data_IF_980187910061
#
_entry.id   IF_980187910061
#
_cell.length_a   1.000
_cell.length_b   1.000
_cell.length_c   1.000
_cell.angle_alpha   90.00
_cell.angle_beta   90.00
_cell.angle_gamma   90.00
#
_symmetry.space_group_name_H-M   'P 1'
#
loop_
_entity.id
_entity.type
_entity.pdbx_description
1 polymer ?
#
# COMPACT_ATOMS: atom_id res chain seq x y z
N UNK A 1 70.22 46.28 53.17
CA UNK A 1 70.56 46.16 51.88
C UNK A 1 70.84 44.43 51.51
N UNK A 2 70.28 43.75 50.75
CA UNK A 2 70.50 42.40 49.89
C UNK A 2 69.75 41.06 50.69
N UNK A 3 68.97 40.39 50.32
CA UNK A 3 68.31 39.08 49.99
C UNK A 3 69.49 37.48 49.88
N UNK A 4 69.12 36.87 50.73
CA UNK A 4 68.63 35.52 49.96
C UNK A 4 67.64 34.78 50.83
N UNK A 5 66.32 33.77 50.83
CA UNK A 5 66.34 33.12 50.13
C UNK A 5 66.45 31.39 50.09
N UNK A 6 65.47 30.57 50.73
CA UNK A 6 65.07 29.32 50.55
C UNK A 6 63.43 28.84 49.95
N UNK A 7 63.01 28.30 49.53
CA UNK A 7 62.17 28.14 48.63
C UNK A 7 61.72 26.44 49.56
N UNK A 8 60.71 26.07 49.59
CA UNK A 8 60.14 24.88 50.05
C UNK A 8 59.41 23.76 48.50
N UNK A 9 60.05 22.70 48.55
CA UNK A 9 59.97 21.75 47.80
C UNK A 9 58.32 21.85 46.95
N UNK A 10 57.79 21.42 45.58
CA UNK A 10 57.00 20.96 45.15
C UNK A 10 56.74 19.56 44.93
N UNK A 11 55.44 19.05 45.47
CA UNK A 11 55.21 17.54 45.67
C UNK A 11 54.51 17.41 44.12
N UNK A 12 55.07 16.49 43.34
CA UNK A 12 54.86 16.12 41.70
C UNK A 12 53.66 15.27 42.29
N UNK A 13 52.71 15.64 41.83
CA UNK A 13 51.41 14.84 41.53
C UNK A 13 51.86 13.70 39.97
N UNK A 14 51.60 12.99 40.64
CA UNK A 14 51.18 11.20 39.43
C UNK A 14 50.60 11.64 38.44
N UNK A 15 50.84 11.78 37.23
CA UNK A 15 50.00 11.26 36.34
C UNK A 15 49.21 10.47 36.34
N UNK A 16 47.97 10.19 36.16
CA UNK A 16 47.29 8.76 35.73
C UNK A 16 46.86 8.73 34.34
N UNK A 17 47.93 7.35 33.37
CA UNK A 17 47.47 7.63 32.45
C UNK A 17 46.56 6.74 32.03
N UNK A 18 44.96 7.20 31.01
CA UNK A 18 44.03 6.70 31.11
C UNK A 18 44.51 5.35 30.04
N UNK A 19 44.11 4.65 30.72
CA UNK A 19 44.06 3.04 29.86
C UNK A 19 42.69 2.97 29.13
N UNK A 20 43.05 3.67 28.02
CA UNK A 20 41.58 3.21 27.11
C UNK A 20 41.56 1.88 26.69
N UNK A 21 40.67 1.41 26.97
CA UNK A 21 40.53 0.16 26.68
C UNK A 21 39.46 -0.15 25.39
N UNK A 22 40.15 0.14 24.43
CA UNK A 22 39.89 -0.10 23.19
C UNK A 22 39.52 -1.81 22.90
N UNK A 23 38.35 -2.66 22.46
CA UNK A 23 38.04 -3.57 22.16
C UNK A 23 38.80 -4.34 21.11
N UNK A 24 39.82 -5.07 21.05
CA UNK A 24 40.52 -5.61 19.96
C UNK A 24 39.68 -5.90 19.08
N UNK A 25 40.45 -5.94 17.46
CA UNK A 25 39.78 -5.78 16.72
C UNK A 25 39.31 -6.50 16.13
N UNK A 26 39.90 -7.87 16.57
CA UNK A 26 39.63 -9.21 16.24
C UNK A 26 37.84 -9.43 16.73
N UNK A 27 37.78 -8.89 18.07
CA UNK A 27 36.80 -9.11 19.03
C UNK A 27 35.37 -8.34 18.33
N UNK A 28 35.84 -7.24 17.53
CA UNK A 28 34.86 -6.36 17.10
C UNK A 28 34.43 -7.05 15.66
N UNK A 29 35.44 -7.54 15.07
CA UNK A 29 35.52 -8.42 13.67
C UNK A 29 33.96 -9.62 14.39
N UNK A 30 34.32 -10.04 15.18
CA UNK A 30 33.35 -11.63 15.34
C UNK A 30 32.06 -11.05 16.21
N UNK A 31 32.18 -9.74 17.28
CA UNK A 31 30.45 -9.33 17.30
C UNK A 31 29.76 -8.81 15.62
N UNK A 32 30.36 -8.25 14.92
CA UNK A 32 29.93 -8.16 13.73
C UNK A 32 29.85 -9.09 12.51
N UNK A 33 30.69 -10.09 12.87
CA UNK A 33 30.04 -11.47 11.95
C UNK A 33 28.94 -12.02 12.51
N UNK A 34 28.74 -12.23 13.87
CA UNK A 34 27.83 -12.83 14.79
C UNK A 34 26.19 -11.75 14.43
N UNK A 35 26.87 -10.76 14.65
CA UNK A 35 25.62 -9.59 14.60
C UNK A 35 25.14 -10.17 13.00
N UNK A 36 25.92 -10.27 11.83
CA UNK A 36 25.71 -10.63 10.72
C UNK A 36 24.94 -12.08 10.26
N UNK A 37 25.75 -12.88 11.05
CA UNK A 37 24.73 -13.94 10.61
C UNK A 37 23.27 -14.56 11.83
N UNK A 38 23.66 -13.28 12.80
CA UNK A 38 22.12 -13.49 13.29
C UNK A 38 20.92 -12.55 12.94
N UNK A 39 21.77 -11.83 11.87
CA UNK A 39 20.60 -10.94 10.97
C UNK A 39 20.06 -11.98 9.85
N UNK A 40 20.40 -12.87 9.21
CA UNK A 40 19.61 -13.76 8.45
C UNK A 40 19.21 -15.07 9.04
N UNK A 41 18.98 -14.72 10.39
CA UNK A 41 18.54 -16.21 10.50
C UNK A 41 16.88 -15.51 11.10
N UNK A 42 16.15 -16.01 9.99
CA UNK A 42 14.27 -15.90 9.90
C UNK A 42 13.68 -16.88 11.42
N UNK A 43 12.49 -15.99 11.86
CA UNK A 43 12.57 -16.65 12.98
C UNK A 43 11.07 -18.00 12.44
N UNK A 44 10.66 -18.29 13.50
CA UNK A 44 9.57 -18.84 13.53
C UNK A 44 8.29 -18.51 14.18
N UNK A 45 7.19 -19.05 13.45
CA UNK A 45 5.64 -19.05 14.10
C UNK A 45 5.79 -18.58 15.47
N UNK A 46 6.37 -19.98 16.18
CA UNK A 46 6.59 -19.77 17.64
C UNK A 46 7.29 -19.16 18.35
N UNK A 47 8.13 -18.51 17.18
CA UNK A 47 9.26 -17.37 18.33
C UNK A 47 8.34 -15.85 18.53
N UNK A 48 7.76 -15.88 17.13
CA UNK A 48 6.87 -14.73 17.38
C UNK A 48 6.12 -13.92 18.61
N UNK A 49 6.53 -12.77 18.59
CA UNK A 49 5.51 -12.01 19.67
C UNK A 49 3.72 -12.05 19.30
N UNK A 50 3.05 -11.88 20.29
CA UNK A 50 1.36 -12.18 19.67
C UNK A 50 0.83 -11.44 18.84
N UNK A 51 1.55 -9.95 18.65
CA UNK A 51 0.66 -9.11 17.81
C UNK A 51 1.08 -9.21 16.78
N UNK A 52 2.54 -10.18 16.62
CA UNK A 52 3.25 -10.61 14.81
C UNK A 52 2.14 -12.03 14.48
N UNK A 53 1.83 -12.59 15.48
CA UNK A 53 1.16 -13.66 15.14
C UNK A 53 -0.47 -13.58 14.53
N UNK A 54 -0.46 -13.04 13.28
CA UNK A 54 -1.79 -13.12 12.43
C UNK A 54 -2.11 -14.17 11.26
N UNK A 55 -1.38 -15.34 11.27
CA UNK A 55 -1.44 -16.38 10.25
C UNK A 55 -0.74 -17.52 10.72
N UNK A 56 -1.43 -18.57 11.39
CA UNK A 56 -0.62 -19.31 12.11
C UNK A 56 -0.59 -20.60 10.63
N UNK A 57 -1.52 -20.48 9.45
CA UNK A 57 -0.44 -21.35 8.16
C UNK A 57 0.96 -21.08 7.98
N UNK A 58 0.46 -19.81 8.14
CA UNK A 58 2.47 -19.25 7.91
C UNK A 58 3.71 -19.94 8.95
N UNK A 59 4.71 -20.61 8.59
CA UNK A 59 5.49 -21.20 10.08
C UNK A 59 6.69 -20.89 10.22
N UNK A 60 7.47 -20.46 8.73
CA UNK A 60 9.07 -20.00 8.97
C UNK A 60 8.91 -18.39 8.03
N UNK A 61 10.34 -17.86 8.01
CA UNK A 61 10.57 -17.13 7.29
C UNK A 61 10.15 -15.49 7.61
N UNK A 62 9.89 -15.34 9.06
CA UNK A 62 9.66 -14.05 9.58
C UNK A 62 10.85 -13.26 9.78
N UNK A 63 10.67 -12.24 9.37
CA UNK A 63 12.50 -10.88 9.95
C UNK A 63 12.15 -11.05 11.38
N UNK A 64 13.98 -11.14 11.59
CA UNK A 64 14.06 -10.47 13.20
C UNK A 64 13.54 -9.38 13.51
N UNK A 65 13.05 -9.14 15.02
CA UNK A 65 12.08 -8.32 15.48
C UNK A 65 13.07 -6.79 15.59
N UNK A 66 13.60 -5.77 15.15
CA UNK A 66 14.43 -5.10 15.69
C UNK A 66 13.97 -2.84 15.70
N UNK A 67 13.69 -2.82 17.11
CA UNK A 67 13.32 -1.24 16.70
C UNK A 67 14.45 -0.03 16.14
N UNK A 68 14.86 -0.44 14.48
CA UNK A 68 15.55 -0.05 13.88
C UNK A 68 14.68 -0.14 12.52
N UNK A 69 14.69 1.35 11.85
CA UNK A 69 13.93 1.75 10.86
C UNK A 69 15.53 0.86 9.51
N UNK A 70 16.77 1.14 9.58
CA UNK A 70 17.68 0.58 9.26
C UNK A 70 17.77 -0.79 8.92
N UNK A 71 17.37 -2.10 10.09
CA UNK A 71 17.25 -2.94 10.22
C UNK A 71 15.97 -3.54 9.10
N UNK A 72 14.68 -2.86 9.24
CA UNK A 72 13.81 -2.86 8.64
C UNK A 72 13.81 -2.70 6.89
N UNK A 73 14.83 -1.59 6.47
CA UNK A 73 15.05 -1.32 5.48
C UNK A 73 16.08 -2.08 4.41
N UNK A 74 17.33 -2.65 5.17
CA UNK A 74 17.86 -3.81 5.39
C UNK A 74 17.46 -5.00 4.73
N UNK A 75 16.46 -5.54 5.49
CA UNK A 75 15.32 -6.62 5.38
C UNK A 75 14.89 -6.90 3.27
N UNK A 76 14.92 -5.85 2.88
CA UNK A 76 14.10 -5.18 1.74
C UNK A 76 15.14 -6.53 0.35
N UNK A 77 16.30 -6.40 1.05
CA UNK A 77 17.37 -7.40 0.24
C UNK A 77 17.78 -9.08 1.02
N UNK A 78 16.56 -9.25 1.41
CA UNK A 78 16.93 -10.53 2.15
C UNK A 78 15.43 -11.37 1.84
N UNK A 79 15.52 -12.58 1.55
CA UNK A 79 14.38 -13.05 1.21
C UNK A 79 13.58 -13.69 2.62
N UNK A 80 12.19 -13.13 2.54
CA UNK A 80 11.73 -13.53 4.01
C UNK A 80 9.86 -13.40 3.45
N UNK A 81 8.98 -14.01 4.18
CA UNK A 81 7.64 -14.12 3.85
C UNK A 81 6.94 -12.98 3.24
N UNK A 82 7.17 -11.68 3.82
CA UNK A 82 6.84 -10.54 3.61
C UNK A 82 7.47 -9.78 2.49
N UNK A 83 8.85 -10.20 1.47
CA UNK A 83 9.36 -9.78 0.60
C UNK A 83 8.24 -9.89 -0.64
N UNK A 84 7.55 -10.95 -1.25
CA UNK A 84 6.15 -10.39 -2.51
C UNK A 84 5.48 -9.53 -2.19
N UNK A 85 5.07 -9.76 -0.55
CA UNK A 85 4.29 -8.47 -0.32
C UNK A 85 4.43 -7.30 -0.39
N UNK A 86 5.97 -6.57 0.05
CA UNK A 86 6.37 -5.70 -0.52
C UNK A 86 6.69 -5.19 -1.44
N UNK A 87 7.52 -6.30 -2.25
CA UNK A 87 8.09 -5.95 -3.99
C UNK A 87 6.69 -5.49 -5.03
N UNK A 88 5.74 -6.55 -4.46
CA UNK A 88 5.26 -6.21 -5.34
C UNK A 88 4.08 -5.03 -5.25
N UNK A 89 3.77 -4.72 -4.20
CA UNK A 89 3.02 -3.09 -3.93
C UNK A 89 4.16 -2.22 -3.95
N UNK A 90 5.27 -2.15 -4.25
CA UNK A 90 6.59 -0.87 -4.28
C UNK A 90 6.71 -1.55 -5.44
N UNK A 91 6.64 -2.23 -6.51
CA UNK A 91 7.37 -2.17 -8.30
C UNK A 91 5.91 -1.25 -9.12
N UNK A 92 4.69 -1.90 -7.78
CA UNK A 92 3.19 -1.21 -8.66
C UNK A 92 3.28 0.17 -8.21
N UNK A 93 3.54 0.54 -7.09
CA UNK A 93 3.67 1.99 -6.81
C UNK A 93 4.44 2.56 -7.67
N UNK A 94 5.77 2.08 -8.31
CA UNK A 94 6.73 3.14 -9.14
C UNK A 94 6.08 2.97 -10.44
N UNK A 95 5.58 2.04 -10.78
CA UNK A 95 4.82 1.78 -11.49
C UNK A 95 3.65 2.54 -12.43
N UNK A 96 2.94 2.89 -11.46
CA UNK A 96 1.73 3.81 -11.47
C UNK A 96 2.06 5.40 -11.32
N UNK A 97 3.53 5.87 -10.61
CA UNK A 97 4.12 6.56 -10.85
C UNK A 97 4.48 7.04 -12.59
N UNK A 98 5.10 6.48 -12.75
CA UNK A 98 5.85 6.23 -13.94
C UNK A 98 4.67 6.68 -15.21
N UNK A 99 3.88 6.03 -14.76
CA UNK A 99 2.52 5.53 -16.32
C UNK A 99 2.11 6.63 -15.71
N UNK A 100 1.91 7.90 -14.94
CA UNK A 100 1.38 8.78 -14.86
C UNK A 100 1.82 10.46 -14.97
N UNK A 101 3.39 10.30 -15.04
CA UNK A 101 3.92 10.58 -15.78
C UNK A 101 4.09 10.83 -17.18
N UNK A 102 4.36 9.58 -17.73
CA UNK A 102 3.74 9.33 -19.19
C UNK A 102 2.70 10.36 -19.41
N UNK A 103 1.42 9.31 -19.10
CA UNK A 103 0.03 9.90 -19.71
C UNK A 103 0.25 11.68 -19.40
N UNK A 104 0.79 12.30 -18.28
CA UNK A 104 1.20 13.70 -18.68
C UNK A 104 1.72 14.46 -19.06
N UNK A 105 3.19 13.69 -19.77
CA UNK A 105 3.76 14.89 -20.31
C UNK A 105 3.87 13.93 -21.96
N UNK A 106 3.06 12.73 -22.10
CA UNK A 106 3.36 12.35 -23.72
C UNK A 106 2.04 12.07 -24.11
N UNK A 107 1.24 11.67 -23.81
CA UNK A 107 -0.51 11.50 -24.41
C UNK A 107 -1.48 12.78 -23.77
N UNK A 108 -1.26 13.11 -22.90
CA UNK A 108 -1.82 15.00 -22.64
C UNK A 108 -1.60 15.74 -23.44
N UNK A 109 -0.81 16.04 -24.01
CA UNK A 109 -0.75 17.37 -24.99
C UNK A 109 -1.11 16.71 -26.38
N UNK A 110 -1.61 15.34 -26.49
CA UNK A 110 -2.15 14.82 -27.96
C UNK A 110 -3.47 14.86 -28.10
N UNK A 111 -4.42 15.88 -26.85
CA UNK A 111 -5.55 16.33 -27.23
C UNK A 111 -5.73 17.40 -26.64
N UNK A 112 -5.76 18.38 -27.46
CA UNK A 112 -5.85 20.14 -27.58
C UNK A 112 -7.56 19.99 -26.48
N UNK A 113 -8.40 19.10 -26.27
CA UNK A 113 -9.69 19.24 -25.66
C UNK A 113 -9.34 18.53 -24.64
N UNK A 114 -8.44 18.02 -23.95
CA UNK A 114 -8.02 17.83 -22.78
C UNK A 114 -7.99 18.75 -21.60
N UNK A 115 -9.00 18.68 -20.71
CA UNK A 115 -9.50 19.84 -19.56
C UNK A 115 -8.44 19.47 -18.29
N UNK A 116 -8.71 20.66 -17.57
CA UNK A 116 -7.83 20.31 -16.37
C UNK A 116 -9.01 19.85 -15.11
N UNK A 117 -10.32 19.22 -15.51
CA UNK A 117 -10.93 18.42 -15.40
C UNK A 117 -10.57 17.14 -15.08
N UNK A 118 -10.07 16.29 -16.51
CA UNK A 118 -9.86 15.24 -17.12
C UNK A 118 -8.52 14.90 -16.55
N UNK A 119 -7.16 16.13 -15.94
CA UNK A 119 -6.04 15.43 -15.24
C UNK A 119 -6.75 15.38 -13.41
N UNK A 120 -7.38 16.07 -12.99
CA UNK A 120 -7.86 16.00 -11.86
C UNK A 120 -8.19 14.89 -11.37
N UNK A 121 -9.50 14.15 -12.23
CA UNK A 121 -9.93 12.81 -12.01
C UNK A 121 -9.36 11.51 -11.83
N UNK A 122 -8.25 11.56 -13.07
CA UNK A 122 -7.23 10.77 -13.17
C UNK A 122 -6.20 10.41 -12.05
N UNK A 123 -6.22 12.04 -11.48
CA UNK A 123 -5.20 12.11 -10.56
C UNK A 123 -5.84 12.13 -9.01
N UNK A 124 -7.24 11.82 -8.92
CA UNK A 124 -7.38 11.13 -7.78
C UNK A 124 -7.18 9.73 -7.71
N UNK A 125 -7.62 9.16 -9.00
CA UNK A 125 -7.33 7.28 -9.24
C UNK A 125 -5.94 7.42 -8.83
N UNK A 126 -5.17 7.97 -9.60
CA UNK A 126 -3.64 7.46 -9.45
C UNK A 126 -2.80 7.65 -8.37
N UNK A 127 -3.25 9.02 -7.87
CA UNK A 127 -3.11 9.43 -6.46
C UNK A 127 -3.39 8.65 -5.65
N UNK A 128 -4.81 7.68 -5.45
CA UNK A 128 -5.38 6.76 -4.55
C UNK A 128 -4.71 5.04 -4.92
N UNK A 129 -3.89 5.05 -5.68
CA UNK A 129 -3.78 3.95 -6.40
C UNK A 129 -1.56 4.44 -5.75
N UNK A 130 -0.89 5.04 -5.95
CA UNK A 130 -0.06 5.51 -5.49
C UNK A 130 0.19 5.25 -3.96
N UNK A 131 -0.88 6.41 -3.38
CA UNK A 131 -1.06 5.83 -2.07
C UNK A 131 -1.22 4.57 -1.37
N UNK A 132 -1.92 3.73 -1.31
CA UNK A 132 -2.18 2.24 -1.47
C UNK A 132 -1.48 1.72 -1.54
N UNK A 133 -0.65 1.93 -2.71
CA UNK A 133 0.38 0.54 -3.20
C UNK A 133 1.45 0.87 -2.18
N UNK A 134 2.02 2.52 -1.61
CA UNK A 134 2.94 2.76 -0.98
C UNK A 134 2.68 2.90 0.57
N UNK A 135 1.74 3.03 0.75
CA UNK A 135 1.08 2.54 2.17
C UNK A 135 1.37 1.17 2.58
N UNK A 136 1.01 0.17 1.62
CA UNK A 136 1.18 -0.80 1.86
C UNK A 136 2.37 -1.84 1.69
N UNK A 137 3.48 -1.37 0.72
CA UNK A 137 4.73 -2.27 0.95
C UNK A 137 5.81 -1.18 1.64
N UNK A 138 5.31 0.11 2.12
CA UNK A 138 6.11 0.62 3.53
C UNK A 138 5.26 0.10 4.55
N UNK A 139 4.33 -0.64 5.06
CA UNK A 139 3.81 -1.25 6.05
C UNK A 139 4.36 -2.51 6.03
N UNK A 140 4.45 -2.85 5.41
CA UNK A 140 5.13 -4.62 5.20
C UNK A 140 6.39 -4.64 4.97
N UNK A 141 7.27 -3.50 4.55
CA UNK A 141 8.47 -3.18 5.23
C UNK A 141 9.16 -2.80 6.35
N UNK A 142 8.11 -2.04 6.85
CA UNK A 142 9.08 -1.89 8.41
C UNK A 142 7.71 -2.42 9.66
N UNK A 143 7.79 -3.98 9.12
CA UNK A 143 6.60 -4.55 9.98
C UNK A 143 7.37 -5.48 10.97
N UNK A 144 8.78 -5.30 10.78
CA UNK A 144 9.39 -6.07 11.90
C UNK A 144 10.23 -4.86 12.69
N UNK A 145 9.83 -3.84 12.95
CA UNK A 145 10.42 -2.59 13.70
C UNK A 145 9.96 -2.50 15.44
N UNK A 146 8.44 -2.43 15.25
CA UNK A 146 8.03 -2.51 16.76
C UNK A 146 6.53 -2.59 16.20
N UNK A 147 5.95 -2.89 17.61
CA UNK A 147 4.63 -3.26 18.06
C UNK A 147 3.66 -1.77 17.17
N UNK A 148 3.63 -0.68 17.80
CA UNK A 148 3.47 0.90 17.30
C UNK A 148 3.87 0.77 16.43
N UNK A 149 5.25 0.45 15.46
CA UNK A 149 5.39 1.25 13.87
C UNK A 149 4.68 -0.39 13.61
N UNK A 150 4.16 -1.25 13.35
CA UNK A 150 3.46 -2.17 12.67
C UNK A 150 1.82 -1.95 13.08
N UNK A 151 1.85 -0.94 14.44
CA UNK A 151 0.18 -0.73 14.88
C UNK A 151 -0.10 0.13 13.25
N UNK A 152 0.42 1.43 13.63
CA UNK A 152 0.58 2.67 12.70
C UNK A 152 0.44 2.25 11.25
N UNK A 153 1.60 1.43 10.80
CA UNK A 153 1.76 0.74 9.39
C UNK A 153 0.40 0.36 8.84
N UNK A 154 -0.23 -0.53 9.53
CA UNK A 154 -1.44 -1.30 9.17
C UNK A 154 -2.53 -0.50 8.77
N UNK A 155 -2.87 0.79 9.91
CA UNK A 155 -3.84 1.78 10.17
C UNK A 155 -3.65 2.45 8.59
N UNK A 156 -2.80 2.86 7.82
CA UNK A 156 -2.38 3.64 6.84
C UNK A 156 -2.58 2.64 5.51
N UNK A 157 -2.07 1.29 5.70
CA UNK A 157 -2.69 0.12 4.85
C UNK A 157 -3.71 0.28 4.20
N UNK A 158 -5.14 0.39 5.21
CA UNK A 158 -6.12 -0.07 5.31
C UNK A 158 -7.38 1.30 4.89
N UNK A 159 -6.29 2.46 5.05
CA UNK A 159 -6.39 3.67 4.87
C UNK A 159 -5.95 3.84 3.20
N UNK A 160 -5.33 3.35 3.00
CA UNK A 160 -4.52 2.92 1.49
C UNK A 160 -5.76 2.19 0.81
N UNK A 161 -6.52 1.47 0.87
CA UNK A 161 -7.47 0.81 0.50
C UNK A 161 -8.58 1.39 0.37
N UNK A 162 -9.19 2.55 0.91
CA UNK A 162 -10.15 3.71 1.50
C UNK A 162 -10.07 4.48 0.23
N UNK A 163 -8.59 5.07 -0.38
CA UNK A 163 -8.71 5.89 -0.72
C UNK A 163 -8.09 5.92 -2.44
N UNK A 164 -7.75 4.45 -2.02
CA UNK A 164 -7.67 3.87 -3.73
C UNK A 164 -9.42 3.41 -4.39
N UNK A 165 -10.11 2.85 -3.54
CA UNK A 165 -11.54 2.34 -4.04
C UNK A 165 -12.10 4.04 -3.95
N UNK A 166 -12.27 4.90 -3.13
CA UNK A 166 -12.76 5.92 -3.25
C UNK A 166 -12.37 6.99 -4.78
N UNK A 167 -10.85 6.88 -4.65
CA UNK A 167 -10.25 7.50 -6.20
C UNK A 167 -10.58 7.05 -7.14
N UNK A 168 -10.68 5.75 -7.48
CA UNK A 168 -11.47 4.96 -8.49
C UNK A 168 -12.59 5.18 -9.21
N UNK A 169 -13.73 5.80 -8.21
CA UNK A 169 -15.29 5.86 -8.71
C UNK A 169 -15.05 7.45 -9.06
N UNK A 170 -14.43 8.36 -9.08
CA UNK A 170 -14.63 9.96 -9.84
C UNK A 170 -14.01 9.85 -10.81
N UNK A 171 -13.03 9.02 -11.59
CA UNK A 171 -13.20 9.21 -13.08
C UNK A 171 -14.24 8.55 -13.79
N UNK A 172 -14.53 6.94 -13.14
CA UNK A 172 -15.46 6.39 -13.51
C UNK A 172 -16.88 7.10 -13.70
N UNK A 173 -17.42 7.74 -12.32
CA UNK A 173 -18.57 8.59 -12.54
C UNK A 173 -18.43 9.78 -13.52
N UNK A 174 -17.18 10.84 -13.17
CA UNK A 174 -17.21 11.75 -14.48
C UNK A 174 -17.22 11.43 -15.36
N UNK A 175 -17.04 10.14 -16.71
CA UNK A 175 -17.13 9.78 -17.94
C UNK A 175 -18.36 8.78 -17.96
N UNK A 176 -18.93 8.59 -16.99
CA UNK A 176 -20.45 8.14 -17.11
C UNK A 176 -21.50 9.04 -17.05
N UNK A 177 -21.59 10.11 -16.24
CA UNK A 177 -22.68 10.71 -16.29
C UNK A 177 -22.04 12.43 -16.35
N UNK A 178 -21.31 12.39 -16.64
CA UNK A 178 -20.55 14.05 -17.62
C UNK A 178 -21.39 14.93 -17.75
N UNK A 179 -22.57 14.94 -18.23
CA UNK A 179 -23.98 15.31 -19.12
C UNK A 179 -24.81 15.56 -17.95
N UNK A 180 -24.75 15.07 -16.57
CA UNK A 180 -25.85 14.87 -16.02
C UNK A 180 -25.11 15.13 -14.47
N UNK A 181 -24.72 16.36 -14.34
CA UNK A 181 -24.04 17.02 -12.93
C UNK A 181 -24.61 16.71 -11.54
N UNK A 182 -25.67 16.87 -11.61
CA UNK A 182 -26.71 16.19 -10.31
C UNK A 182 -26.15 14.89 -9.96
N UNK A 183 -26.50 13.92 -10.81
CA UNK A 183 -26.33 12.65 -10.86
C UNK A 183 -24.64 12.23 -10.50
N UNK A 184 -23.52 12.92 -10.91
CA UNK A 184 -22.35 13.03 -11.00
C UNK A 184 -21.80 13.28 -9.42
N UNK A 185 -22.85 14.35 -8.74
CA UNK A 185 -22.84 14.98 -7.68
C UNK A 185 -23.01 14.06 -6.37
N UNK A 186 -24.22 13.91 -6.90
CA UNK A 186 -24.75 12.70 -5.87
C UNK A 186 -24.20 11.95 -5.99
N UNK A 187 -23.66 10.70 -6.59
CA UNK A 187 -22.99 9.78 -6.58
C UNK A 187 -21.28 9.88 -5.95
N UNK A 188 -20.71 10.90 -5.95
CA UNK A 188 -19.33 11.52 -5.42
C UNK A 188 -19.46 12.06 -4.09
N UNK A 189 -20.62 11.59 -3.96
CA UNK A 189 -20.78 12.43 -2.35
C UNK A 189 -21.31 11.76 -1.49
N UNK A 190 -22.01 10.40 -2.22
CA UNK A 190 -22.15 9.38 -1.86
C UNK A 190 -20.62 8.36 -1.81
N UNK A 191 -20.20 8.14 -2.39
CA UNK A 191 -18.71 7.55 -2.05
C UNK A 191 -17.66 7.98 -1.60
N UNK A 192 -18.11 9.42 -0.92
CA UNK A 192 -16.87 10.16 -0.35
C UNK A 192 -17.18 9.96 1.03
N UNK A 193 -18.54 9.93 1.42
CA UNK A 193 -19.55 9.17 2.66
C UNK A 193 -19.27 8.21 3.12
N UNK A 194 -19.59 7.24 2.60
CA UNK A 194 -19.18 5.67 2.51
C UNK A 194 -17.48 5.77 3.12
N UNK A 195 -16.81 6.10 2.18
CA UNK A 195 -15.17 6.37 2.24
C UNK A 195 -14.60 6.79 3.91
N UNK A 196 -15.23 7.90 4.03
CA UNK A 196 -15.19 8.68 5.06
C UNK A 196 -15.50 7.41 6.03
N UNK A 197 -16.64 6.79 6.35
CA UNK A 197 -17.43 5.86 7.30
C UNK A 197 -16.47 4.36 7.57
N UNK A 198 -15.45 4.22 6.40
CA UNK A 198 -14.57 3.23 6.22
C UNK A 198 -13.40 3.55 6.79
N UNK A 199 -12.80 4.59 6.12
CA UNK A 199 -11.89 5.27 6.95
C UNK A 199 -12.15 5.40 8.99
N UNK A 200 -12.85 5.98 9.19
CA UNK A 200 -13.01 5.94 11.18
C UNK A 200 -12.61 4.70 11.42
N UNK A 201 -13.92 3.73 10.54
CA UNK A 201 -13.64 2.19 11.04
C UNK A 201 -12.17 1.46 10.91
N UNK A 202 -11.26 1.81 9.91
CA UNK A 202 -10.43 1.39 9.84
C UNK A 202 -9.21 1.44 11.04
N UNK A 203 -9.93 3.10 11.62
CA UNK A 203 -8.70 3.18 12.66
C UNK A 203 -8.77 3.20 14.03
N UNK A 204 -9.87 1.92 13.88
CA UNK A 204 -10.21 1.15 15.36
C UNK A 204 -9.42 0.23 15.69
N UNK A 205 -9.11 0.22 16.73
CA UNK A 205 -8.23 -1.14 17.17
C UNK A 205 -7.95 -2.04 17.35
N UNK A 206 -9.47 -2.31 17.48
CA UNK A 206 -10.13 -3.92 17.75
C UNK A 206 -9.89 -4.88 16.13
N UNK A 207 -10.88 -3.50 14.86
CA UNK A 207 -10.22 -3.72 13.48
C UNK A 207 -9.29 -4.77 12.92
N UNK A 208 -7.91 -4.13 13.46
CA UNK A 208 -7.04 -4.59 12.67
C UNK A 208 -6.79 -6.05 13.37
N UNK A 209 -7.39 -7.02 14.57
CA UNK A 209 -7.11 -8.36 14.96
C UNK A 209 -7.83 -9.87 13.38
N UNK A 210 -6.99 -10.06 13.81
CA UNK A 210 -7.23 -11.48 13.22
C UNK A 210 -8.24 -12.20 12.92
N UNK A 211 -9.38 -11.83 14.33
CA UNK A 211 -10.87 -12.20 14.48
C UNK A 211 -11.63 -11.36 13.69
N UNK A 212 -10.71 -10.21 13.35
CA UNK A 212 -12.05 -9.26 11.92
C UNK A 212 -11.52 -9.44 11.08
N UNK A 213 -10.73 -9.82 10.43
CA UNK A 213 -10.46 -9.77 9.38
C UNK A 213 -11.84 -10.24 8.09
N UNK A 214 -12.86 -11.32 8.48
CA UNK A 214 -14.11 -11.48 7.31
C UNK A 214 -14.70 -10.02 7.69
N UNK A 215 -14.89 -9.14 8.48
CA UNK A 215 -15.54 -7.86 8.49
C UNK A 215 -15.20 -7.16 7.87
N UNK A 216 -13.51 -7.04 7.99
CA UNK A 216 -12.86 -5.83 6.71
C UNK A 216 -12.94 -6.42 5.47
N UNK A 217 -13.28 -7.54 5.07
CA UNK A 217 -13.29 -7.86 3.80
C UNK A 217 -14.87 -7.07 3.44
N UNK A 218 -15.45 -8.05 4.53
CA UNK A 218 -16.84 -7.37 3.97
C UNK A 218 -16.98 -5.53 3.63
N UNK A 219 -16.57 -4.87 4.91
CA UNK A 219 -16.46 -3.46 4.48
C UNK A 219 -16.15 -2.82 3.59
N UNK A 220 -14.84 -3.38 3.38
CA UNK A 220 -14.23 -2.63 2.03
C UNK A 220 -14.91 -3.71 0.46
N UNK A 221 -15.28 -4.53 0.50
CA UNK A 221 -15.71 -5.11 -0.64
C UNK A 221 -17.25 -4.39 -0.88
N UNK A 222 -17.63 -4.54 0.56
CA UNK A 222 -19.41 -3.55 0.17
C UNK A 222 -19.26 -2.07 -0.30
N UNK A 223 -17.77 -1.46 -0.07
CA UNK A 223 -17.18 -0.25 -0.32
C UNK A 223 -17.71 -0.16 -1.77
N UNK A 224 -16.86 -1.11 -2.41
CA UNK A 224 -15.82 -1.23 -3.89
C UNK A 224 -17.70 -1.92 -4.91
N UNK A 225 -18.36 -2.56 -4.09
CA UNK A 225 -19.60 -3.16 -4.50
C UNK A 225 -20.63 -1.84 -4.65
N UNK A 226 -20.24 -1.06 -3.82
CA UNK A 226 -21.43 0.12 -3.67
C UNK A 226 -21.04 0.84 -5.21
N UNK A 227 -20.75 0.81 -6.75
CA UNK A 227 -20.22 0.79 -7.70
C UNK A 227 -21.28 0.26 -8.56
N UNK A 228 -21.89 -1.12 -8.29
CA UNK A 228 -23.28 -1.53 -9.10
C UNK A 228 -24.40 -0.62 -8.82
N UNK A 229 -24.35 0.70 -8.08
CA UNK A 229 -25.81 1.32 -8.15
C UNK A 229 -25.59 2.36 -9.32
N UNK A 230 -24.20 3.03 -9.29
CA UNK A 230 -24.27 3.92 -10.60
C UNK A 230 -24.03 3.32 -11.59
N UNK A 231 -23.70 1.97 -11.78
CA UNK A 231 -23.40 1.30 -13.32
C UNK A 231 -25.08 0.77 -13.71
N UNK A 232 -25.77 0.28 -12.70
CA UNK A 232 -27.13 -0.16 -12.90
C UNK A 232 -28.00 1.40 -13.66
N UNK A 233 -27.74 1.72 -12.93
CA UNK A 233 -28.28 3.47 -13.16
C UNK A 233 -27.89 4.33 -14.37
N UNK A 234 -26.58 4.17 -14.84
CA UNK A 234 -26.20 4.22 -16.28
C UNK A 234 -26.64 3.43 -17.23
N UNK A 235 -26.67 2.44 -17.11
CA UNK A 235 -27.49 1.17 -17.79
C UNK A 235 -28.82 1.53 -18.41
N UNK A 236 -30.03 2.07 -17.31
CA UNK A 236 -31.12 1.96 -17.14
C UNK A 236 -30.90 3.68 -18.22
N UNK A 237 -29.96 4.29 -18.28
CA UNK A 237 -30.10 5.49 -19.00
C UNK A 237 -29.69 5.39 -20.47
N UNK A 238 -28.20 5.15 -20.10
CA UNK A 238 -27.57 4.90 -21.53
C UNK A 238 -27.97 3.67 -22.64
N UNK A 239 -28.28 2.62 -21.78
CA UNK A 239 -28.25 1.04 -22.15
C UNK A 239 -26.99 0.69 -21.91
N UNK A 240 -26.93 -0.76 -22.03
CA UNK A 240 -25.24 -1.11 -21.87
C UNK A 240 -24.62 -0.75 -22.72
N UNK A 241 -24.93 -0.68 -24.15
CA UNK A 241 -23.33 -0.51 -25.08
C UNK A 241 -23.27 1.02 -24.72
N UNK A 242 -24.67 1.99 -24.46
CA UNK A 242 -23.90 3.61 -24.08
C UNK A 242 -22.97 3.44 -22.99
N UNK A 243 -23.03 2.61 -22.27
CA UNK A 243 -22.23 2.83 -20.80
C UNK A 243 -20.98 2.19 -21.30
N UNK A 244 -21.06 0.90 -22.06
CA UNK A 244 -19.91 0.40 -22.36
C UNK A 244 -18.86 1.64 -23.32
N UNK A 245 -19.31 2.36 -24.00
CA UNK A 245 -18.73 2.93 -25.17
C UNK A 245 -18.38 3.95 -23.90
N UNK A 246 -18.98 4.69 -22.98
CA UNK A 246 -18.97 5.86 -22.29
C UNK A 246 -17.62 5.45 -21.50
N UNK A 247 -17.83 4.20 -20.60
CA UNK A 247 -16.65 4.12 -19.29
C UNK A 247 -15.88 2.30 -19.46
N UNK A 248 -16.38 1.73 -20.64
CA UNK A 248 -15.81 0.56 -20.86
C UNK A 248 -16.45 -0.65 -19.23
N UNK A 249 -17.52 -0.30 -19.09
CA UNK A 249 -18.62 -0.90 -18.38
C UNK A 249 -17.39 -2.69 -17.74
N UNK A 250 -17.63 -3.24 -19.15
CA UNK A 250 -16.68 -4.57 -19.22
C UNK A 250 -16.03 -4.55 -18.05
N UNK A 251 -14.48 -3.61 -18.82
CA UNK A 251 -13.67 -3.96 -18.04
C UNK A 251 -13.88 -3.23 -16.50
N UNK A 252 -14.84 -2.20 -15.88
CA UNK A 252 -15.33 -2.23 -14.37
C UNK A 252 -15.86 -3.23 -14.06
N UNK A 253 -16.46 -4.27 -14.55
CA UNK A 253 -16.71 -5.73 -13.90
C UNK A 253 -16.18 -6.62 -14.06
N UNK A 254 -15.00 -6.46 -14.50
CA UNK A 254 -13.58 -7.42 -14.91
C UNK A 254 -12.59 -7.20 -13.96
N UNK A 255 -12.48 -5.83 -13.60
CA UNK A 255 -11.27 -5.66 -12.19
C UNK A 255 -12.23 -5.67 -10.60
N UNK A 256 -13.50 -5.37 -10.90
CA UNK A 256 -14.79 -5.84 -10.12
C UNK A 256 -14.18 -7.39 -9.53
N UNK A 257 -14.38 -8.44 -10.32
CA UNK A 257 -14.71 -9.74 -10.15
C UNK A 257 -13.08 -10.30 -9.81
N UNK A 258 -11.88 -9.58 -10.11
CA UNK A 258 -10.88 -9.31 -9.82
C UNK A 258 -10.37 -9.31 -7.98
N UNK A 259 -11.04 -8.21 -7.95
CA UNK A 259 -11.07 -8.03 -6.69
C UNK A 259 -11.76 -8.67 -5.36
N UNK A 260 -12.69 -9.03 -6.17
CA UNK A 260 -13.82 -10.75 -5.41
C UNK A 260 -13.17 -11.42 -5.30
N UNK A 261 -12.21 -12.25 -6.23
CA UNK A 261 -11.48 -12.95 -5.82
C UNK A 261 -10.46 -13.05 -5.00
N UNK A 262 -9.80 -11.83 -5.41
CA UNK A 262 -8.49 -11.80 -4.54
C UNK A 262 -9.09 -11.84 -3.23
N UNK A 263 -10.50 -10.68 -2.42
CA UNK A 263 -10.68 -10.50 -1.08
C UNK A 263 -11.33 -11.93 -0.80
N UNK A 264 -11.51 -12.77 -1.90
CA UNK A 264 -11.99 -14.47 -1.27
C UNK A 264 -11.13 -14.99 -0.73
N UNK A 265 -9.69 -15.45 -1.86
CA UNK A 265 -8.54 -15.48 -1.26
C UNK A 265 -8.04 -15.64 -0.31
N UNK A 266 -7.53 -14.10 0.26
CA UNK A 266 -7.44 -13.60 1.48
C UNK A 266 -8.14 -13.96 2.73
N UNK A 267 -9.28 -13.58 2.84
CA UNK A 267 -10.26 -14.16 3.73
C UNK A 267 -10.11 -16.02 4.22
N UNK A 268 -9.71 -16.92 2.97
CA UNK A 268 -9.77 -17.85 3.45
C UNK A 268 -8.75 -18.74 3.58
N UNK A 269 -7.59 -17.66 2.89
CA UNK A 269 -6.37 -18.14 3.52
C UNK A 269 -6.07 -19.18 2.94
N UNK A 270 -6.27 -19.26 1.66
CA UNK A 270 -5.98 -19.97 0.64
C UNK A 270 -4.78 -19.66 -0.43
N UNK A 271 -3.69 -20.64 -0.86
CA UNK A 271 -3.74 -22.04 -0.10
C UNK A 271 -2.87 -22.56 0.63
N UNK A 272 -2.12 -21.58 1.85
CA UNK A 272 -1.95 -22.35 2.37
C UNK A 272 -2.41 -22.94 3.63
N UNK A 273 -3.84 -22.77 3.47
CA UNK A 273 -5.14 -23.45 4.62
C UNK A 273 -4.89 -24.81 4.68
N UNK A 274 -4.69 -24.56 3.30
CA UNK A 274 -4.74 -26.29 3.11
C UNK A 274 -3.22 -27.59 3.16
N UNK A 275 -2.04 -26.10 3.17
CA UNK A 275 -0.61 -26.97 2.92
C UNK A 275 0.26 -25.69 3.48
N UNK A 276 0.06 -25.86 5.07
CA UNK A 276 0.41 -25.20 6.22
C UNK A 276 2.10 -25.44 5.90
N UNK A 277 3.01 -24.34 6.05
CA UNK A 277 4.03 -24.21 5.69
C UNK A 277 4.74 -24.37 4.44
N UNK A 278 4.06 -24.74 3.46
CA UNK A 278 4.46 -24.31 2.02
C UNK A 278 4.93 -23.60 1.24
N UNK A 279 3.43 -22.24 1.74
CA UNK A 279 3.64 -21.31 1.06
C UNK A 279 3.93 -20.27 2.27
N UNK A 280 5.46 -20.33 2.68
CA UNK A 280 6.11 -19.37 3.72
C UNK A 280 6.31 -18.57 3.22
N UNK A 281 7.27 -18.56 1.82
CA UNK A 281 8.11 -17.45 1.15
C UNK A 281 7.10 -17.04 0.06
N UNK A 282 6.63 -17.88 -0.62
CA UNK A 282 5.73 -17.89 -2.30
C UNK A 282 4.68 -17.98 -2.42
N UNK A 283 3.48 -17.26 -2.81
CA UNK A 283 2.22 -17.81 -3.32
C UNK A 283 0.82 -17.90 -2.21
N UNK A 284 1.29 -17.34 -0.78
CA UNK A 284 0.74 -17.13 0.19
C UNK A 284 -0.99 -16.48 -0.37
N UNK A 285 -1.46 -16.47 0.15
CA UNK A 285 -3.10 -15.75 0.14
C UNK A 285 -3.38 -13.99 0.26
N UNK A 286 -2.70 -13.66 0.55
CA UNK A 286 -1.86 -12.30 1.04
C UNK A 286 -0.86 -11.34 -0.69
N UNK A 287 -0.39 -12.60 -0.56
CA UNK A 287 0.33 -12.33 -1.76
C UNK A 287 -0.68 -12.36 -2.94
N UNK A 288 -0.99 -13.53 -2.81
CA UNK A 288 -2.07 -13.57 -4.51
C UNK A 288 -2.99 -12.26 -4.42
N UNK A 289 -3.79 -12.00 -3.06
CA UNK A 289 -4.45 -10.60 -2.52
C UNK A 289 -3.50 -9.42 -3.40
N UNK A 290 -2.35 -9.18 -2.96
CA UNK A 290 -1.60 -7.98 -3.41
C UNK A 290 -1.44 -8.25 -5.11
N UNK A 291 -1.28 -9.36 -5.69
CA UNK A 291 -1.55 -9.15 -7.23
C UNK A 291 -2.52 -9.08 -7.71
N UNK A 292 -3.60 -9.48 -7.13
CA UNK A 292 -5.13 -9.18 -7.72
C UNK A 292 -5.82 -7.49 -7.48
N UNK A 293 -4.99 -6.82 -6.52
CA UNK A 293 -4.97 -5.65 -6.23
C UNK A 293 -4.33 -4.67 -7.71
N UNK A 294 -3.04 -5.45 -8.09
CA UNK A 294 -2.55 -4.81 -8.89
C UNK A 294 -3.11 -4.83 -10.36
N UNK A 295 -3.23 -6.21 -10.72
CA UNK A 295 -4.07 -6.35 -11.67
C UNK A 295 -5.86 -5.76 -12.02
N UNK A 296 -6.53 -5.59 -10.91
CA UNK A 296 -7.69 -4.71 -10.58
C UNK A 296 -7.40 -3.47 -11.29
N UNK A 297 -6.46 -3.01 -10.15
CA UNK A 297 -6.21 -1.29 -10.75
C UNK A 297 -5.45 -1.01 -12.22
N UNK A 298 -4.77 -1.82 -12.87
CA UNK A 298 -4.42 -1.78 -14.24
C UNK A 298 -5.73 -2.21 -15.15
N UNK A 299 -6.17 -2.66 -14.86
CA UNK A 299 -7.73 -3.52 -15.70
C UNK A 299 -8.65 -1.66 -15.61
N UNK A 300 -8.67 -1.18 -14.31
CA UNK A 300 -9.50 -0.27 -14.56
C UNK A 300 -8.67 1.33 -14.57
N UNK A 301 -7.46 1.34 -15.03
CA UNK A 301 -6.92 2.39 -15.35
C UNK A 301 -7.29 2.10 -17.32
N UNK A 302 -6.83 1.02 -17.64
CA UNK A 302 -6.80 0.55 -18.93
C UNK A 302 -8.76 1.35 -19.24
N UNK A 303 -9.50 0.66 -18.66
CA UNK A 303 -11.09 0.96 -18.51
C UNK A 303 -11.31 3.02 -18.55
N UNK A 304 -10.14 3.24 -17.85
CA UNK A 304 -10.58 5.13 -17.69
C UNK A 304 -9.64 5.60 -18.66
N UNK A 305 -8.45 4.93 -19.76
CA UNK A 305 -7.97 5.71 -20.59
C UNK A 305 -8.96 5.44 -21.83
N UNK A 306 -9.78 4.78 -21.83
CA UNK A 306 -10.59 4.15 -22.89
C UNK A 306 -11.85 5.43 -22.49
N UNK A 307 -12.35 5.44 -21.40
CA UNK A 307 -13.47 5.89 -21.46
C UNK A 307 -12.92 7.90 -21.34
N UNK A 308 -11.61 8.12 -21.43
CA UNK A 308 -10.96 9.62 -21.74
C UNK A 308 -11.03 9.49 -23.56
N UNK A 309 -10.48 8.29 -24.06
CA UNK A 309 -10.61 8.23 -25.39
C UNK A 309 -12.05 8.69 -26.18
N UNK A 310 -12.84 7.83 -25.57
CA UNK A 310 -14.28 8.25 -26.10
C UNK A 310 -14.97 9.06 -25.67
N UNK A 311 -14.63 9.94 -25.07
CA UNK A 311 -14.62 11.43 -24.11
C UNK A 311 -14.61 12.43 -25.29
N UNK A 312 -13.05 12.77 -25.53
CA UNK A 312 -12.06 13.38 -26.57
C UNK A 312 -12.51 13.27 -27.69
N UNK A 313 -12.68 12.04 -28.44
CA UNK A 313 -12.81 11.48 -29.69
C UNK A 313 -13.53 11.64 -30.45
N UNK A 314 -14.99 10.81 -29.44
CA UNK A 314 -16.64 10.51 -30.13
C UNK A 314 -17.35 11.37 -29.37
N UNK A 315 -17.67 11.79 -28.43
CA UNK A 315 -18.45 13.27 -27.91
C UNK A 315 -17.82 14.10 -28.03
N UNK A 316 -16.44 14.33 -28.78
CA UNK A 316 -15.60 15.89 -28.27
C UNK A 316 -15.84 16.87 -26.87
N UNK A 317 -15.98 15.82 -25.86
CA UNK A 317 -16.56 16.70 -24.42
C UNK A 317 -17.81 17.31 -24.83
N UNK A 318 -18.70 17.06 -25.47
CA UNK A 318 -20.05 17.61 -25.13
C UNK A 318 -21.25 16.47 -24.38
N UNK A 319 -22.16 16.67 -24.60
CA UNK A 319 -23.39 16.42 -24.07
C UNK A 319 -24.07 16.38 -25.67
N UNK A 320 -24.19 15.11 -25.77
CA UNK A 320 -25.70 14.75 -26.99
C UNK A 320 -26.56 15.40 -26.64
N UNK A 321 -26.86 16.38 -27.30
CA UNK A 321 -28.41 17.00 -27.57
C UNK A 321 -28.96 15.73 -27.87
N UNK A 322 -30.05 15.60 -26.82
CA UNK A 322 -31.24 14.72 -27.47
C UNK A 322 -32.70 15.78 -28.21
#
# INVERSE_FOLDING_TARGET
MRSSSSAPRRVALRQRHPSGTGLPSESINTVEAIENKTEKVLLLWGDLPAWRRDNAFIHSGYCQIRPSYRHSLHSLFNLHNESVNIWSHLIGAIVTVASSLYLYYVIRPRYDSATPSDVLVFACFIGGAVLCLGMSATFHAVLNHSQRVAQWGNKLDYMGIVVLIVGSFVPALYYAFFCMPALLTAYLCLICLLGTGCAIVSWVEQFRSPKWRPYRAIMFAGLGLSGFIPIIHGVTIYGYKGLEDRISVTWIIIHGAMYLFGVGVYVARWPERNFPGVFDIWGSSHQIFHMFVLLAAATHFYSMVKAFDYHHTVLGSHCLTE
#
